data_IF_639905712206
#
_entry.id   IF_639905712206
#
_cell.length_a   1.000
_cell.length_b   1.000
_cell.length_c   1.000
_cell.angle_alpha   90.00
_cell.angle_beta   90.00
_cell.angle_gamma   90.00
#
_symmetry.space_group_name_H-M   'P 1'
#
loop_
_entity.id
_entity.type
_entity.pdbx_description
1 polymer ?
#
# COMPACT_ATOMS: atom_id res chain seq x y z
N UNK A 1 -12.91 5.77 7.87
CA UNK A 1 -12.40 6.36 9.32
C UNK A 1 -10.82 5.49 8.81
N UNK A 2 -9.94 6.64 9.29
CA UNK A 2 -8.41 6.05 9.24
C UNK A 2 -7.97 5.29 10.32
N UNK A 3 -7.70 4.21 10.45
CA UNK A 3 -7.21 3.11 11.33
C UNK A 3 -5.21 2.45 11.34
N UNK A 4 -4.66 2.91 12.65
CA UNK A 4 -3.77 2.08 12.47
C UNK A 4 -3.69 0.64 12.19
N UNK A 5 -2.89 0.42 10.93
CA UNK A 5 -2.29 -1.04 10.83
C UNK A 5 -1.06 -1.44 11.40
N UNK A 6 -0.16 -0.48 10.92
CA UNK A 6 1.75 -0.97 11.71
C UNK A 6 2.19 0.36 11.70
N UNK A 7 2.80 0.39 13.17
CA UNK A 7 4.24 1.55 13.39
C UNK A 7 5.33 0.59 12.87
N UNK A 8 6.21 1.28 12.13
CA UNK A 8 7.37 1.20 11.72
C UNK A 8 8.27 2.07 11.92
N UNK A 9 9.74 1.70 11.95
CA UNK A 9 11.03 2.87 11.66
C UNK A 9 10.33 3.34 10.35
N UNK A 10 11.00 4.80 10.38
CA UNK A 10 10.56 6.13 9.31
C UNK A 10 11.60 5.12 8.19
N UNK A 11 12.51 4.48 8.16
CA UNK A 11 13.14 4.08 7.31
C UNK A 11 12.89 3.08 6.41
N UNK A 12 11.93 2.07 6.77
CA UNK A 12 11.38 0.90 6.50
C UNK A 12 9.68 1.63 6.05
N UNK A 13 9.32 2.76 6.25
CA UNK A 13 8.03 3.14 5.45
C UNK A 13 8.50 4.08 4.39
N UNK A 14 10.25 4.72 4.23
CA UNK A 14 10.63 5.22 3.20
C UNK A 14 11.09 4.35 1.76
N UNK A 15 12.00 3.23 2.57
CA UNK A 15 11.67 2.28 1.36
C UNK A 15 10.57 1.59 0.97
N UNK A 16 9.63 1.10 1.77
CA UNK A 16 8.06 0.76 1.44
C UNK A 16 8.01 1.99 -0.37
N UNK A 17 7.66 3.04 0.38
CA UNK A 17 7.03 3.97 -1.02
C UNK A 17 8.53 3.99 -2.19
N UNK A 18 9.24 4.30 -1.39
CA UNK A 18 10.46 4.22 -2.57
C UNK A 18 10.25 2.97 -3.66
N UNK A 19 10.21 1.75 -3.09
CA UNK A 19 9.92 0.12 -3.64
C UNK A 19 8.15 0.63 -4.58
N UNK A 20 7.64 0.82 -4.06
CA UNK A 20 6.24 1.36 -4.59
C UNK A 20 6.72 1.52 -5.99
N UNK A 21 6.73 3.49 -5.69
CA UNK A 21 7.29 4.01 -6.89
C UNK A 21 8.39 3.53 -8.02
N UNK A 22 9.17 2.40 -7.45
CA UNK A 22 9.60 2.00 -8.75
C UNK A 22 9.08 0.85 -9.24
N UNK A 23 7.59 -0.12 -9.05
CA UNK A 23 7.09 -0.75 -8.86
C UNK A 23 5.85 -0.48 -9.88
N UNK A 24 6.21 0.60 -10.86
CA UNK A 24 4.69 1.16 -11.73
C UNK A 24 4.08 0.55 -12.63
N UNK A 25 2.51 0.39 -12.37
CA UNK A 25 1.89 -0.08 -12.47
C UNK A 25 1.16 -1.15 -11.92
N UNK A 26 1.78 -1.83 -10.85
CA UNK A 26 1.65 -2.45 -9.50
C UNK A 26 1.01 -1.58 -8.55
N UNK A 27 1.29 -0.60 -8.38
CA UNK A 27 1.33 0.45 -7.19
C UNK A 27 1.62 2.04 -7.68
N UNK A 28 0.65 2.49 -7.30
CA UNK A 28 0.72 4.32 -7.80
C UNK A 28 0.77 4.71 -6.63
N UNK A 29 1.57 6.02 -6.13
CA UNK A 29 1.82 6.88 -5.09
C UNK A 29 1.83 8.16 -5.00
N UNK A 30 1.00 8.75 -4.91
CA UNK A 30 0.24 9.85 -4.53
C UNK A 30 0.98 10.74 -3.56
N UNK A 31 1.50 11.65 -3.73
CA UNK A 31 2.36 12.62 -2.30
C UNK A 31 0.73 12.93 -1.97
N UNK A 32 0.63 13.51 -0.42
CA UNK A 32 0.20 14.22 0.33
C UNK A 32 0.32 15.56 -0.11
N UNK A 33 -0.61 16.59 0.20
CA UNK A 33 -0.10 18.37 0.45
C UNK A 33 0.92 18.63 1.00
N UNK A 34 1.68 17.65 2.54
CA UNK A 34 2.66 17.99 3.02
C UNK A 34 4.12 17.35 2.40
N UNK A 35 3.77 16.46 1.40
CA UNK A 35 4.83 16.21 0.40
C UNK A 35 5.16 14.82 2.03
N UNK A 36 4.86 14.66 2.81
CA UNK A 36 5.30 14.01 3.73
C UNK A 36 4.81 12.03 4.19
N UNK A 37 3.05 12.95 4.29
CA UNK A 37 2.45 11.40 3.62
C UNK A 37 2.33 11.06 2.18
N UNK A 38 2.19 10.16 2.25
CA UNK A 38 2.04 9.23 0.67
C UNK A 38 1.16 8.53 0.96
N UNK A 39 -0.34 8.28 -0.15
CA UNK A 39 -1.06 7.44 -0.52
C UNK A 39 -0.15 6.50 -1.42
N UNK A 40 -0.39 5.18 -1.39
CA UNK A 40 -0.36 4.16 -2.35
C UNK A 40 -1.32 3.26 -2.54
N UNK A 41 -1.95 3.31 -3.98
CA UNK A 41 -2.83 2.64 -4.22
C UNK A 41 -2.27 1.38 -4.67
N UNK A 42 -2.98 0.27 -4.40
CA UNK A 42 -2.62 -1.25 -4.86
C UNK A 42 -3.47 -1.64 -5.75
N UNK A 43 -2.82 -1.90 -7.43
CA UNK A 43 -3.31 -2.37 -8.18
C UNK A 43 -3.56 -4.24 -8.29
N UNK A 44 -4.66 -4.19 -8.82
CA UNK A 44 -4.60 -5.82 -9.60
C UNK A 44 -3.50 -5.69 -10.55
N UNK A 45 -3.04 -7.36 -10.92
CA UNK A 45 -1.97 -7.54 -11.67
C UNK A 45 -2.73 -7.50 -13.00
N UNK A 46 -2.26 -6.92 -14.18
CA UNK A 46 -2.81 -7.02 -15.51
C UNK A 46 -2.80 -8.39 -15.93
N UNK A 47 -2.43 -9.68 -15.66
CA UNK A 47 -2.19 -10.56 -16.13
C UNK A 47 -3.56 -11.61 -15.31
N UNK A 48 -4.33 -10.85 -13.86
CA UNK A 48 -5.68 -11.67 -13.56
C UNK A 48 -6.59 -10.92 -14.03
N UNK A 49 -6.52 -9.78 -14.67
CA UNK A 49 -7.96 -9.09 -15.36
C UNK A 49 -7.83 -8.21 -16.22
N UNK A 50 -8.62 -8.56 -17.12
CA UNK A 50 -8.57 -7.21 -18.86
C UNK A 50 -8.18 -6.05 -18.64
N UNK A 51 -7.68 -5.38 -18.82
CA UNK A 51 -7.59 -3.90 -18.79
C UNK A 51 -8.87 -3.12 -18.54
N UNK A 52 -9.54 -3.36 -18.70
CA UNK A 52 -10.88 -2.82 -19.23
C UNK A 52 -12.28 -2.81 -17.77
N UNK A 53 -11.28 -3.72 -16.96
CA UNK A 53 -11.68 -4.14 -15.61
C UNK A 53 -10.54 -4.00 -14.16
N UNK A 54 -9.55 -3.21 -14.60
CA UNK A 54 -7.83 -2.99 -13.94
C UNK A 54 -8.87 -1.97 -12.28
N UNK A 55 -9.34 -3.07 -11.35
CA UNK A 55 -10.16 -2.17 -10.16
C UNK A 55 -8.49 -2.38 -8.92
N UNK A 56 -8.84 -1.14 -8.47
CA UNK A 56 -7.83 -1.51 -7.61
C UNK A 56 -7.89 -2.40 -6.12
N UNK A 57 -6.98 -3.24 -5.96
CA UNK A 57 -6.90 -3.87 -4.77
C UNK A 57 -7.33 -2.39 -4.07
N UNK A 58 -7.07 -1.66 -3.86
CA UNK A 58 -7.64 -0.59 -2.79
C UNK A 58 -6.44 0.28 -2.46
N UNK A 59 -6.17 1.21 -1.05
CA UNK A 59 -5.21 1.72 -0.41
C UNK A 59 -4.20 1.57 1.05
N UNK A 60 -3.12 2.26 0.70
CA UNK A 60 -2.76 1.96 2.03
C UNK A 60 -2.07 3.38 2.04
N UNK A 61 -1.75 4.20 3.62
CA UNK A 61 -1.44 5.69 3.83
C UNK A 61 -0.06 5.52 4.24
N UNK A 62 0.90 6.15 4.16
CA UNK A 62 2.24 6.07 4.62
C UNK A 62 2.69 7.76 5.38
N UNK A 63 2.84 7.33 6.62
CA UNK A 63 2.47 8.82 7.34
C UNK A 63 1.04 9.42 7.88
N UNK A 64 0.47 9.26 7.69
CA UNK A 64 -0.77 9.91 7.46
C UNK A 64 -1.43 10.44 8.64
N UNK A 65 -1.37 9.40 9.82
CA UNK A 65 -1.68 9.07 11.04
C UNK A 65 -0.35 9.84 11.92
N UNK A 66 0.55 9.90 11.64
CA UNK A 66 1.94 10.14 11.97
C UNK A 66 3.29 9.50 11.65
N UNK A 67 4.38 10.38 11.52
CA UNK A 67 5.83 9.22 11.14
C UNK A 67 5.92 8.02 11.55
N UNK A 68 6.09 7.42 10.52
CA UNK A 68 6.32 5.69 10.65
C UNK A 68 5.36 5.29 10.56
N UNK A 69 4.04 5.70 10.44
CA UNK A 69 2.87 5.04 10.38
C UNK A 69 2.62 4.53 9.09
N UNK A 70 1.93 3.61 9.01
CA UNK A 70 0.64 2.79 8.24
C UNK A 70 -0.78 2.48 8.54
N UNK A 71 -1.14 3.36 7.54
CA UNK A 71 -2.74 3.62 8.22
C UNK A 71 -3.38 2.72 7.26
N UNK A 72 -4.36 2.44 7.27
CA UNK A 72 -5.88 1.87 6.21
C UNK A 72 -7.15 2.67 5.96
N UNK A 73 -7.83 2.98 5.29
CA UNK A 73 -9.22 3.73 5.15
C UNK A 73 -9.83 2.17 5.55
N UNK A 74 -10.75 2.50 6.77
CA UNK A 74 -11.28 1.20 7.22
C UNK A 74 -13.03 2.30 6.17
N UNK A 75 -13.56 1.05 5.31
CA UNK A 75 -15.08 1.81 4.82
C UNK A 75 -15.88 2.06 5.99
N UNK A 76 -16.64 2.97 5.80
CA UNK A 76 -17.81 2.34 7.06
C UNK A 76 -18.86 1.83 6.95
N UNK A 77 -19.21 1.12 8.39
CA UNK A 77 -20.26 -0.21 8.40
C UNK A 77 -21.33 -0.28 8.07
N UNK A 78 -22.12 0.82 7.26
CA UNK A 78 -22.79 1.54 7.09
C UNK A 78 -22.82 1.19 5.11
N UNK A 79 -22.26 0.86 4.48
CA UNK A 79 -22.31 0.39 3.44
C UNK A 79 -22.68 -0.91 3.14
N UNK A 80 -24.23 -1.25 2.66
CA UNK A 80 -24.94 -2.12 2.51
C UNK A 80 -24.16 -3.65 2.04
N UNK A 81 -23.38 -4.64 2.69
CA UNK A 81 -23.82 -5.99 2.48
C UNK A 81 -22.74 -6.25 1.21
N UNK A 82 -21.29 -6.57 1.31
CA UNK A 82 -20.54 -6.78 0.33
C UNK A 82 -19.27 -7.94 0.89
N UNK A 83 -19.56 -9.18 1.02
CA UNK A 83 -17.78 -9.90 1.30
C UNK A 83 -16.45 -9.55 0.79
N UNK A 84 -16.73 -8.73 -0.39
CA UNK A 84 -15.81 -7.99 -1.48
C UNK A 84 -14.32 -6.74 -0.45
N UNK A 85 -15.47 -6.06 0.24
CA UNK A 85 -14.77 -4.84 1.16
C UNK A 85 -12.96 -5.56 2.12
N UNK A 86 -14.45 -6.69 2.78
CA UNK A 86 -13.25 -7.51 4.06
C UNK A 86 -12.05 -8.02 3.08
N UNK A 87 -12.44 -8.96 2.20
CA UNK A 87 -11.18 -9.42 1.17
C UNK A 87 -10.33 -8.04 0.92
N UNK A 88 -10.92 -6.85 0.09
CA UNK A 88 -9.91 -6.34 0.11
C UNK A 88 -8.75 -5.15 1.42
N UNK A 89 -9.28 -5.69 2.19
CA UNK A 89 -8.50 -4.71 4.06
C UNK A 89 -7.31 -6.15 3.98
N UNK A 90 -8.20 -7.05 3.80
CA UNK A 90 -6.93 -8.26 3.99
C UNK A 90 -5.76 -8.25 2.99
N UNK A 91 -5.90 -8.39 1.57
CA UNK A 91 -5.60 -8.29 0.73
C UNK A 91 -4.37 -7.39 0.70
N UNK A 92 -4.65 -6.17 1.18
CA UNK A 92 -3.72 -4.63 1.37
C UNK A 92 -2.75 -5.34 2.24
N UNK A 93 -3.28 -5.84 3.89
CA UNK A 93 -2.16 -6.60 4.61
C UNK A 93 -1.24 -7.45 4.39
N UNK A 94 -1.75 -8.29 3.28
CA UNK A 94 -0.35 -9.25 3.26
C UNK A 94 0.23 -8.79 2.05
N UNK A 95 -0.39 -7.57 1.39
CA UNK A 95 0.44 -6.63 0.53
C UNK A 95 2.08 -6.41 1.29
N UNK A 96 1.15 -5.03 1.89
CA UNK A 96 2.20 -4.69 3.09
C UNK A 96 3.31 -5.56 3.92
N UNK A 97 2.79 -6.96 4.79
CA UNK A 97 3.77 -7.96 5.30
C UNK A 97 5.06 -8.43 4.25
N UNK A 98 4.23 -8.42 3.07
CA UNK A 98 5.00 -8.90 1.73
C UNK A 98 6.45 -7.57 1.47
N UNK A 99 6.09 -6.56 1.55
CA UNK A 99 6.87 -5.32 1.31
C UNK A 99 7.56 -4.92 2.35
N UNK A 100 7.32 -5.37 3.45
CA UNK A 100 8.28 -5.81 4.58
C UNK A 100 9.27 -6.67 5.22
N UNK A 101 8.85 -7.78 4.34
CA UNK A 101 9.59 -9.11 4.26
C UNK A 101 10.87 -9.20 3.15
N UNK A 102 10.58 -8.16 1.91
CA UNK A 102 11.26 -7.87 1.01
C UNK A 102 12.93 -7.17 1.65
N UNK A 103 13.83 -8.43 1.16
CA UNK A 103 15.02 -7.99 1.75
C UNK A 103 15.63 -6.12 1.00
N UNK A 104 16.03 -5.31 1.92
CA UNK A 104 15.73 -3.86 2.09
C UNK A 104 17.33 -4.38 0.77
N UNK A 105 16.86 -4.01 -0.41
CA UNK A 105 17.58 -3.85 -1.18
C UNK A 105 18.51 -3.53 -1.15
N UNK A 106 20.11 -4.24 -0.68
CA UNK A 106 21.43 -3.33 -0.33
C UNK A 106 22.13 -4.22 -1.81
N UNK A 107 22.08 -3.37 -2.49
CA UNK A 107 23.42 -3.64 -3.42
C UNK A 107 24.14 -4.98 -3.19
N UNK A 108 24.59 -5.47 -4.03
CA UNK A 108 25.75 -6.62 -4.31
C UNK A 108 25.78 -7.56 -5.58
N UNK A 109 26.31 -6.78 -6.74
CA UNK A 109 27.55 -6.93 -7.46
C UNK A 109 27.17 -7.66 -8.14
N UNK A 110 27.35 -8.06 -9.95
CA UNK A 110 27.66 -8.83 -10.74
C UNK A 110 28.98 -9.41 -10.39
N UNK A 111 29.35 -10.75 -10.75
CA UNK A 111 31.06 -10.75 -11.18
C UNK A 111 30.34 -10.83 -13.16
#
# INVERSE_FOLDING_TARGET
>A
MQTIYKALPIEDVERIIAYCRNKGGLFEVYPGPDCKTHMVVVNSRPEDEPLDKFCPLGAFYCNYLGPGIISLEEEEPNHDGMPSAQSHIKAIKEVINKLLDLPASGNNTTP
#
